data_IF_617101713353
#
_entry.id   IF_617101713353
#
_cell.length_a   1.000
_cell.length_b   1.000
_cell.length_c   1.000
_cell.angle_alpha   90.00
_cell.angle_beta   90.00
_cell.angle_gamma   90.00
#
_symmetry.space_group_name_H-M   'P 1'
#
loop_
_entity.id
_entity.type
_entity.pdbx_description
1 polymer ?
#
# COMPACT_ATOMS: atom_id res chain seq x y z
N UNK A 1 3.42 6.12 16.39
CA UNK A 1 2.44 5.34 16.25
C UNK A 1 1.15 5.88 15.12
N UNK A 2 0.80 5.61 14.10
CA UNK A 2 -0.41 5.67 13.43
C UNK A 2 -1.53 5.40 14.30
N UNK A 3 -2.44 6.63 13.93
CA UNK A 3 -3.58 6.82 14.73
C UNK A 3 -4.48 7.37 13.47
N UNK A 4 -6.13 7.12 13.43
CA UNK A 4 -7.02 7.17 13.09
C UNK A 4 -8.28 7.52 13.47
N UNK A 5 -8.75 8.77 13.75
CA UNK A 5 -9.60 8.70 14.69
C UNK A 5 -11.02 9.13 14.12
N UNK A 6 -11.92 8.55 14.09
CA UNK A 6 -13.52 8.93 13.57
C UNK A 6 -13.48 9.52 12.20
N UNK A 7 -12.34 8.08 11.15
CA UNK A 7 -12.46 9.31 9.93
C UNK A 7 -13.75 8.82 8.49
N UNK A 8 -13.91 10.07 8.44
CA UNK A 8 -15.06 9.66 7.44
C UNK A 8 -14.55 10.47 6.02
N UNK A 9 -15.18 9.50 4.68
CA UNK A 9 -14.79 10.28 3.44
C UNK A 9 -16.53 9.67 2.93
N UNK A 10 -16.82 10.44 1.94
CA UNK A 10 -18.36 10.17 1.02
C UNK A 10 -17.58 10.68 -0.42
N UNK A 11 -18.14 10.62 -1.18
CA UNK A 11 -18.36 10.53 -3.02
C UNK A 11 -19.92 10.99 -3.37
N UNK A 12 -19.88 12.41 -2.95
CA UNK A 12 -21.75 12.60 -3.55
C UNK A 12 -22.46 12.00 -2.00
N UNK A 13 -23.41 11.16 -2.40
CA UNK A 13 -24.48 10.64 -1.63
C UNK A 13 -23.94 9.07 -1.28
N UNK A 14 -22.50 8.32 -1.81
CA UNK A 14 -21.82 7.29 -1.36
C UNK A 14 -20.61 7.42 -0.23
N UNK A 15 -21.15 6.80 0.66
CA UNK A 15 -20.07 6.53 2.10
C UNK A 15 -19.06 5.67 1.99
N UNK A 16 -18.14 6.22 1.99
CA UNK A 16 -16.99 4.93 1.44
C UNK A 16 -16.06 4.81 2.91
N UNK A 17 -16.09 5.70 3.74
CA UNK A 17 -15.47 5.57 5.29
C UNK A 17 -16.05 5.88 6.33
N UNK A 18 -16.83 5.13 7.07
CA UNK A 18 -17.45 5.32 8.21
C UNK A 18 -17.41 5.77 9.21
N UNK A 19 -16.63 6.54 10.06
CA UNK A 19 -16.03 6.96 11.67
C UNK A 19 -15.58 5.65 11.47
N UNK A 20 -14.43 5.52 10.82
CA UNK A 20 -13.58 4.84 10.72
C UNK A 20 -12.19 4.96 12.27
N UNK A 21 -12.07 4.64 13.07
CA UNK A 21 -10.90 4.42 13.97
C UNK A 21 -9.70 3.30 14.11
N UNK A 22 -8.47 3.38 13.83
CA UNK A 22 -7.82 2.38 14.76
C UNK A 22 -6.81 3.12 14.60
N UNK A 23 -5.58 2.08 15.57
CA UNK A 23 -4.30 2.71 16.01
C UNK A 23 -3.29 1.50 15.75
N UNK A 24 -2.20 1.86 14.86
CA UNK A 24 -1.38 0.56 14.35
C UNK A 24 0.24 1.01 14.80
N UNK A 25 0.72 0.22 15.62
CA UNK A 25 2.28 0.29 15.77
C UNK A 25 2.81 0.94 15.23
N UNK A 26 4.47 1.20 15.57
CA UNK A 26 5.25 1.80 14.56
C UNK A 26 6.27 0.84 13.98
N UNK A 27 6.17 -0.44 13.87
CA UNK A 27 7.00 -1.22 13.52
C UNK A 27 5.99 -3.08 13.03
N UNK A 28 6.76 -3.82 12.15
CA UNK A 28 5.73 -4.88 11.54
C UNK A 28 5.00 -4.18 9.93
N UNK A 29 4.40 -5.66 9.68
CA UNK A 29 3.76 -5.51 8.41
C UNK A 29 2.18 -5.62 8.41
N UNK A 30 1.45 -4.43 8.45
CA UNK A 30 -0.29 -4.78 8.30
C UNK A 30 -0.81 -5.10 7.06
N UNK A 31 -1.47 -5.97 6.80
CA UNK A 31 -2.32 -5.69 5.68
C UNK A 31 -3.71 -5.84 5.47
N UNK A 32 -4.07 -4.77 4.56
CA UNK A 32 -5.31 -4.33 4.57
C UNK A 32 -6.04 -5.36 3.66
N UNK A 33 -7.28 -6.06 3.53
CA UNK A 33 -7.84 -6.96 2.44
C UNK A 33 -9.18 -6.78 2.72
N UNK A 34 -10.27 -7.10 1.69
CA UNK A 34 -11.63 -6.69 1.30
C UNK A 34 -11.93 -6.49 0.23
N UNK A 35 -13.51 -6.31 -0.14
CA UNK A 35 -13.76 -6.62 -1.28
C UNK A 35 -13.36 -5.18 -2.12
N UNK A 36 -13.48 -5.61 -3.51
CA UNK A 36 -13.37 -4.76 -4.98
C UNK A 36 -14.45 -3.78 -4.39
N UNK A 37 -14.13 -2.39 -4.27
CA UNK A 37 -15.10 -1.30 -3.90
C UNK A 37 -15.32 -1.54 -2.46
N UNK A 38 -14.68 -1.93 -1.65
CA UNK A 38 -14.85 -1.55 0.06
C UNK A 38 -14.23 -0.65 0.53
N UNK A 39 -13.10 -0.08 0.05
CA UNK A 39 -12.54 1.55 0.22
C UNK A 39 -11.26 1.62 0.76
N UNK A 40 -10.20 0.39 0.62
CA UNK A 40 -8.85 0.14 0.83
C UNK A 40 -8.05 1.06 0.06
N UNK A 41 -8.35 1.93 -1.08
CA UNK A 41 -7.48 2.90 -1.54
C UNK A 41 -8.14 4.04 -0.87
N UNK A 42 -8.99 4.77 -0.91
CA UNK A 42 -9.43 5.29 -0.37
C UNK A 42 -9.10 5.71 0.92
N UNK A 43 -9.06 4.69 1.76
CA UNK A 43 -8.52 4.94 3.58
C UNK A 43 -6.97 5.27 3.04
N UNK A 44 -6.16 4.25 2.20
CA UNK A 44 -4.77 4.94 2.25
C UNK A 44 -4.34 6.02 1.79
N UNK A 45 -5.35 6.36 0.62
CA UNK A 45 -5.11 7.55 0.19
C UNK A 45 -5.24 8.71 1.40
N UNK A 46 -6.24 8.31 1.46
CA UNK A 46 -6.83 9.76 3.02
C UNK A 46 -5.48 9.09 4.11
N UNK A 47 -4.90 8.05 4.51
CA UNK A 47 -4.11 8.40 5.26
C UNK A 47 -2.89 8.76 5.12
N UNK A 48 -2.29 8.65 3.58
CA UNK A 48 -0.88 9.29 3.04
C UNK A 48 -1.41 11.00 2.57
N UNK A 49 -2.86 11.47 2.54
CA UNK A 49 -3.20 12.56 2.44
C UNK A 49 -2.91 13.13 0.93
N UNK A 50 -3.27 12.38 0.18
CA UNK A 50 -3.60 12.38 -1.37
C UNK A 50 -4.93 12.60 -1.53
N UNK A 51 -6.04 12.04 -0.65
CA UNK A 51 -7.12 12.48 -0.83
C UNK A 51 -8.00 13.37 0.44
N UNK A 52 -8.50 14.45 0.64
CA UNK A 52 -8.95 14.95 1.73
C UNK A 52 -10.27 14.03 2.10
N UNK A 53 -10.39 13.99 3.23
CA UNK A 53 -11.26 13.02 4.08
C UNK A 53 -12.40 14.12 4.75
N UNK A 54 -13.55 14.07 5.05
CA UNK A 54 -14.54 14.60 5.18
C UNK A 54 -15.01 15.10 7.19
N UNK A 55 -14.41 13.95 7.56
CA UNK A 55 -14.22 14.25 8.96
C UNK A 55 -12.99 13.60 9.49
N UNK A 56 -12.94 13.68 10.73
CA UNK A 56 -11.57 12.84 11.51
C UNK A 56 -10.62 13.81 11.74
N UNK A 57 -9.69 12.63 11.84
CA UNK A 57 -8.06 13.00 11.93
C UNK A 57 -7.20 11.93 12.04
N UNK A 58 -6.25 12.38 11.11
CA UNK A 58 -4.56 11.25 10.65
C UNK A 58 -3.91 11.59 11.39
N UNK A 59 -2.85 10.92 12.01
CA UNK A 59 -1.81 11.30 12.63
C UNK A 59 -0.70 10.70 12.62
N UNK A 60 0.83 10.96 12.83
CA UNK A 60 1.83 9.52 12.65
C UNK A 60 2.78 10.32 13.73
N UNK A 61 2.91 9.44 14.75
CA UNK A 61 3.89 9.70 16.02
C UNK A 61 3.46 11.23 16.43
N UNK A 62 2.04 11.41 16.44
CA UNK A 62 1.83 12.56 17.32
C UNK A 62 1.45 13.38 16.17
N UNK A 63 2.13 13.47 15.14
CA UNK A 63 1.95 15.11 13.82
C UNK A 63 0.72 14.69 12.48
N UNK A 64 0.25 15.45 12.92
CA UNK A 64 -1.00 15.22 12.09
C UNK A 64 -0.96 15.71 10.65
N UNK A 65 -1.77 15.18 9.84
CA UNK A 65 -2.04 14.50 8.68
C UNK A 65 -1.59 16.19 7.81
N UNK A 66 -0.58 16.10 6.91
CA UNK A 66 -0.60 17.41 6.09
C UNK A 66 0.88 18.17 7.02
N UNK A 67 1.34 18.26 7.80
CA UNK A 67 2.75 18.78 8.67
C UNK A 67 3.87 17.90 8.13
N UNK A 68 4.95 19.21 8.24
CA UNK A 68 5.99 18.56 7.63
C UNK A 68 6.77 17.33 8.22
N UNK A 69 6.44 16.88 9.20
CA UNK A 69 6.99 15.87 9.92
C UNK A 69 6.45 14.68 9.85
N UNK A 70 5.13 14.74 8.84
CA UNK A 70 4.30 13.73 8.93
C UNK A 70 4.52 12.80 7.18
N UNK A 71 4.56 14.45 6.40
CA UNK A 71 4.88 13.46 5.26
C UNK A 71 6.51 13.62 4.97
N UNK A 72 7.79 14.16 5.75
CA UNK A 72 8.91 13.24 5.67
C UNK A 72 8.76 12.12 6.27
N UNK A 73 8.22 11.77 7.28
CA UNK A 73 8.07 9.89 8.06
C UNK A 73 7.55 9.45 7.37
N UNK A 74 6.72 9.89 6.25
CA UNK A 74 6.07 8.87 5.42
C UNK A 74 6.50 8.73 4.12
N UNK A 75 5.76 7.43 3.30
CA UNK A 75 6.24 7.69 1.89
C UNK A 75 5.01 6.52 1.55
N UNK A 76 3.77 7.30 0.27
CA UNK A 76 3.27 6.10 -0.26
C UNK A 76 2.83 5.98 -2.03
N UNK A 77 3.22 4.53 -1.70
CA UNK A 77 3.22 3.71 -2.95
C UNK A 77 1.71 3.70 -3.89
N UNK A 78 0.97 3.90 -4.24
CA UNK A 78 -0.13 4.00 -5.18
C UNK A 78 -0.31 2.73 -5.76
N UNK A 79 -1.64 2.35 -6.33
CA UNK A 79 -1.86 1.45 -7.14
C UNK A 79 -1.57 2.09 -8.82
N UNK A 80 -1.85 2.74 -9.17
CA UNK A 80 -1.73 3.55 -10.13
C UNK A 80 -0.22 4.45 -10.24
N UNK A 81 0.35 3.68 -10.95
CA UNK A 81 1.85 4.66 -10.92
C UNK A 81 1.70 6.14 -11.93
N UNK A 82 1.24 7.19 -11.02
CA UNK A 82 1.26 8.60 -11.25
C UNK A 82 2.98 8.99 -11.21
N UNK A 83 3.26 8.32 -12.47
CA UNK A 83 4.98 9.14 -12.14
C UNK A 83 5.22 10.03 -13.36
N UNK A 84 6.24 11.33 -13.35
CA UNK A 84 6.17 11.89 -14.35
C UNK A 84 7.23 11.16 -15.20
N UNK A 85 6.29 11.15 -16.09
CA UNK A 85 6.77 10.13 -17.29
C UNK A 85 8.27 10.69 -18.12
N UNK A 86 8.02 11.93 -18.51
CA UNK A 86 9.44 12.14 -19.38
C UNK A 86 10.60 12.37 -18.50
N UNK A 87 10.76 12.43 -16.81
CA UNK A 87 12.00 12.00 -16.11
C UNK A 87 12.82 10.75 -16.59
N UNK A 88 13.97 10.91 -16.05
CA UNK A 88 14.94 9.42 -15.66
C UNK A 88 14.53 8.96 -14.78
N UNK A 89 14.02 7.65 -14.23
CA UNK A 89 14.21 6.86 -12.70
C UNK A 89 15.39 7.32 -12.09
N UNK A 90 16.62 8.13 -12.30
CA UNK A 90 17.54 8.59 -11.69
C UNK A 90 16.88 9.99 -11.12
N UNK A 91 16.22 10.68 -12.23
CA UNK A 91 16.30 12.44 -11.81
C UNK A 91 15.02 12.30 -11.15
N UNK A 92 13.98 11.25 -11.30
CA UNK A 92 12.71 11.24 -10.39
C UNK A 92 13.25 10.90 -8.77
N UNK A 93 14.39 9.65 -9.19
CA UNK A 93 14.91 9.19 -7.45
C UNK A 93 15.65 10.31 -6.81
N UNK A 94 16.50 11.20 -7.34
CA UNK A 94 17.36 11.91 -7.59
C UNK A 94 15.82 13.69 -6.38
N UNK A 95 15.13 13.54 -7.16
CA UNK A 95 14.26 14.56 -6.54
C UNK A 95 13.34 14.10 -5.48
N UNK A 96 12.64 13.05 -5.70
CA UNK A 96 12.02 12.50 -4.24
C UNK A 96 13.17 12.81 -3.18
N UNK A 97 14.01 11.90 -3.17
CA UNK A 97 14.90 11.51 -2.61
C UNK A 97 15.90 13.26 -1.55
N UNK A 98 15.81 14.32 -2.28
CA UNK A 98 15.90 15.37 -1.49
C UNK A 98 15.13 16.23 -0.67
N UNK A 99 14.01 15.59 -0.51
CA UNK A 99 13.01 15.97 0.52
C UNK A 99 13.02 15.16 1.39
N UNK A 100 13.98 14.00 1.44
CA UNK A 100 13.67 13.40 2.96
C UNK A 100 15.41 13.12 3.39
N UNK A 101 15.44 13.82 4.81
CA UNK A 101 16.81 13.87 5.12
C UNK A 101 17.79 12.36 5.36
N UNK A 102 17.06 11.36 5.83
CA UNK A 102 17.09 10.14 5.96
C UNK A 102 17.68 9.25 4.49
N UNK A 103 17.26 9.97 3.42
CA UNK A 103 17.56 9.01 2.24
C UNK A 103 18.34 8.75 2.21
N UNK A 104 18.87 7.63 1.15
CA UNK A 104 19.82 6.89 0.99
C UNK A 104 20.43 6.25 -0.69
N UNK A 105 20.77 7.16 -1.07
CA UNK A 105 21.35 6.79 -2.78
C UNK A 105 21.84 5.58 -2.70
N UNK A 106 23.04 5.15 -1.83
CA UNK A 106 23.74 3.58 -2.12
C UNK A 106 22.41 2.58 -1.82
N UNK A 107 21.85 2.85 -0.79
CA UNK A 107 20.69 1.65 -0.95
C UNK A 107 19.72 1.80 -2.37
N UNK A 108 19.45 2.86 -2.88
CA UNK A 108 18.86 3.18 -3.83
C UNK A 108 19.13 2.67 -4.84
N UNK A 109 20.30 3.14 -4.92
CA UNK A 109 21.08 1.80 -6.31
C UNK A 109 21.68 0.32 -6.14
N UNK A 110 21.54 -0.13 -4.94
CA UNK A 110 21.67 -1.21 -4.50
C UNK A 110 20.66 -1.88 -5.25
N UNK A 111 19.04 -1.64 -4.51
CA UNK A 111 18.07 -2.18 -4.53
C UNK A 111 17.86 -2.15 -6.02
N UNK A 112 18.10 -1.22 -6.72
CA UNK A 112 17.72 -0.97 -8.11
C UNK A 112 18.55 -1.96 -9.05
N UNK A 113 19.61 -2.48 -8.63
CA UNK A 113 20.41 -3.44 -9.20
C UNK A 113 19.68 -4.87 -8.90
N UNK A 114 19.38 -4.93 -7.84
CA UNK A 114 18.44 -6.45 -7.04
C UNK A 114 17.35 -6.11 -7.88
N UNK A 115 17.06 -5.39 -8.36
CA UNK A 115 15.64 -5.23 -9.22
C UNK A 115 15.52 -5.31 -10.83
N UNK A 116 17.12 -5.52 -11.15
CA UNK A 116 17.18 -5.24 -12.36
C UNK A 116 17.07 -4.08 -13.10
N UNK A 117 17.11 -3.06 -12.57
CA UNK A 117 16.44 -1.51 -12.92
C UNK A 117 17.67 -0.70 -13.43
N UNK A 118 19.16 -0.97 -13.18
CA UNK A 118 19.94 -0.46 -12.99
C UNK A 118 20.02 0.37 -14.76
N UNK A 119 19.82 -0.49 -15.74
CA UNK A 119 20.10 0.21 -17.16
C UNK A 119 18.94 1.00 -17.61
N UNK A 120 17.56 0.30 -16.96
CA UNK A 120 16.63 1.63 -16.91
C UNK A 120 16.71 3.01 -16.47
N UNK A 121 17.24 2.90 -14.99
CA UNK A 121 17.61 4.22 -14.46
C UNK A 121 17.52 5.53 -15.44
N UNK A 122 18.62 5.53 -16.53
CA UNK A 122 18.91 6.43 -17.30
C UNK A 122 18.12 6.73 -18.44
N UNK A 123 16.85 5.84 -18.66
CA UNK A 123 15.74 5.93 -19.56
C UNK A 123 14.61 7.33 -18.93
N UNK A 124 14.21 7.36 -19.79
CA UNK A 124 12.91 8.10 -19.16
C UNK A 124 11.54 7.26 -18.82
N UNK A 125 10.87 7.26 -17.94
CA UNK A 125 9.85 6.64 -17.11
C UNK A 125 8.52 6.59 -18.14
N UNK A 126 8.59 6.77 -19.11
CA UNK A 126 7.82 6.29 -20.40
C UNK A 126 8.12 5.54 -20.86
N UNK A 127 9.40 4.98 -20.92
CA UNK A 127 9.64 4.04 -21.38
C UNK A 127 9.66 2.45 -20.38
N UNK A 128 8.89 2.56 -19.56
CA UNK A 128 8.69 1.57 -18.34
C UNK A 128 7.82 1.20 -18.24
N UNK A 129 7.69 -0.56 -18.20
CA UNK A 129 6.19 -0.99 -18.05
C UNK A 129 5.94 -0.49 -16.37
N UNK A 130 4.38 -1.43 -16.30
CA UNK A 130 3.95 -1.40 -15.20
C UNK A 130 5.16 -1.99 -13.77
N UNK A 131 5.51 -3.07 -14.59
CA UNK A 131 6.10 -3.46 -13.25
C UNK A 131 7.63 -3.15 -13.17
N UNK A 132 8.25 -2.49 -13.98
CA UNK A 132 9.54 -1.14 -13.89
C UNK A 132 9.25 -0.53 -13.15
N UNK A 133 7.60 0.60 -13.45
CA UNK A 133 7.09 1.78 -12.33
C UNK A 133 7.26 1.07 -10.91
N UNK A 134 6.76 -0.25 -10.98
CA UNK A 134 6.59 -0.33 -9.46
C UNK A 134 7.76 -0.92 -8.49
N UNK A 135 8.52 -1.70 -9.38
CA UNK A 135 9.92 -1.32 -8.81
C UNK A 135 10.94 -0.39 -8.62
N UNK A 136 11.01 0.90 -9.43
CA UNK A 136 11.30 1.87 -9.34
C UNK A 136 11.16 2.41 -7.60
N UNK A 137 9.46 2.69 -7.94
CA UNK A 137 9.09 3.06 -6.96
C UNK A 137 9.02 2.45 -5.12
N UNK A 138 8.79 1.20 -5.57
CA UNK A 138 10.00 0.07 -4.25
C UNK A 138 11.06 0.51 -3.78
N UNK A 139 12.07 0.69 -4.60
CA UNK A 139 13.38 0.76 -4.47
C UNK A 139 13.42 2.22 -3.24
N UNK A 140 12.68 3.90 -4.38
CA UNK A 140 12.98 4.35 -3.80
C UNK A 140 12.59 4.41 -2.37
N UNK A 141 11.32 3.87 -2.25
CA UNK A 141 10.45 4.22 -0.83
C UNK A 141 11.48 3.48 0.20
N UNK A 142 12.10 2.16 -0.10
CA UNK A 142 12.95 1.59 0.78
C UNK A 142 14.19 1.87 1.29
N UNK A 143 14.45 3.04 0.43
CA UNK A 143 15.82 3.94 0.31
C UNK A 143 15.56 5.37 0.96
N UNK A 144 14.36 5.80 1.25
CA UNK A 144 13.73 6.77 1.98
C UNK A 144 13.89 6.70 3.66
N UNK A 145 13.83 5.43 4.33
CA UNK A 145 14.49 5.19 4.75
C UNK A 145 13.54 5.85 6.65
N UNK A 146 11.47 6.05 5.88
CA UNK A 146 11.12 6.65 6.45
C UNK A 146 9.99 5.93 7.25
N UNK A 147 9.60 6.26 8.81
CA UNK A 147 9.40 5.19 9.70
C UNK A 147 7.79 4.31 8.95
N UNK A 148 6.99 5.12 8.30
CA UNK A 148 5.80 4.64 7.66
C UNK A 148 6.03 4.57 6.14
N UNK A 149 6.01 3.15 5.32
CA UNK A 149 5.50 2.62 4.00
C UNK A 149 4.15 2.10 3.89
N UNK A 150 3.50 3.14 2.87
CA UNK A 150 1.75 2.90 2.84
C UNK A 150 1.92 2.50 1.31
N UNK A 151 1.70 1.37 0.91
CA UNK A 151 1.34 0.77 -0.57
C UNK A 151 0.24 -0.02 -0.78
N UNK A 152 -0.22 0.43 -1.85
CA UNK A 152 -1.80 -0.11 -2.42
C UNK A 152 -1.21 -1.11 -3.69
N UNK A 153 -1.03 -2.32 -3.54
CA UNK A 153 -1.04 -3.04 -4.95
C UNK A 153 0.39 -3.38 -5.44
N UNK A 154 1.42 -3.26 -4.34
CA UNK A 154 2.67 -2.95 -4.82
C UNK A 154 3.54 -4.32 -5.41
N UNK A 155 2.35 -5.45 -5.25
CA UNK A 155 2.95 -6.27 -5.91
C UNK A 155 2.29 -6.77 -7.45
N UNK A 156 1.48 -6.03 -8.11
CA UNK A 156 0.68 -6.29 -9.02
C UNK A 156 1.24 -6.13 -10.59
N UNK A 157 1.94 -7.00 -11.13
CA UNK A 157 1.73 -7.06 -12.97
C UNK A 157 3.53 -7.33 -12.43
N UNK A 158 4.26 -7.77 -11.45
CA UNK A 158 5.44 -8.31 -11.45
C UNK A 158 5.60 -9.68 -11.30
N UNK A 159 6.86 -10.38 -11.74
CA UNK A 159 6.88 -11.72 -12.02
C UNK A 159 7.52 -12.40 -10.58
N UNK A 160 7.42 -13.54 -10.45
CA UNK A 160 7.38 -14.33 -9.20
C UNK A 160 8.36 -13.96 -8.45
N UNK A 161 9.68 -14.02 -9.08
CA UNK A 161 11.15 -13.90 -8.75
C UNK A 161 10.97 -12.39 -7.73
N UNK A 162 10.65 -11.43 -8.63
CA UNK A 162 10.70 -10.10 -7.64
C UNK A 162 9.93 -10.02 -6.96
N UNK A 163 8.52 -10.68 -6.96
CA UNK A 163 7.74 -10.86 -5.50
C UNK A 163 7.93 -11.53 -4.66
N UNK A 164 9.04 -12.56 -4.24
CA UNK A 164 9.96 -13.09 -3.57
C UNK A 164 10.53 -12.20 -2.68
N UNK A 165 11.56 -11.78 -4.07
CA UNK A 165 12.16 -10.59 -3.39
C UNK A 165 12.32 -9.28 -2.50
N UNK A 166 10.49 -8.58 -2.76
CA UNK A 166 10.16 -7.82 -2.59
C UNK A 166 9.34 -7.96 -1.19
N UNK A 167 9.00 -8.98 -1.00
CA UNK A 167 8.59 -9.61 0.49
C UNK A 167 9.45 -10.00 1.51
N UNK A 168 10.43 -10.39 0.77
CA UNK A 168 12.10 -10.83 1.80
C UNK A 168 12.85 -9.09 2.66
N UNK A 169 12.51 -7.83 1.45
CA UNK A 169 13.01 -6.66 1.41
C UNK A 169 12.28 -6.39 2.20
N UNK A 170 10.63 -6.52 2.13
CA UNK A 170 9.23 -5.49 3.41
C UNK A 170 9.78 -6.42 4.61
N UNK A 171 10.03 -7.00 4.51
CA UNK A 171 10.16 -8.00 6.17
C UNK A 171 10.98 -7.99 6.87
N UNK A 172 12.26 -7.19 6.28
CA UNK A 172 13.70 -6.78 6.40
C UNK A 172 13.22 -5.43 7.48
N UNK A 173 12.67 -4.33 6.40
CA UNK A 173 12.54 -3.19 6.59
C UNK A 173 11.11 -2.67 7.71
N UNK A 174 10.52 -4.28 7.56
CA UNK A 174 9.46 -3.85 8.93
C UNK A 174 9.90 -4.42 9.89
N UNK A 175 11.36 -4.74 10.28
CA UNK A 175 11.73 -4.95 11.94
C UNK A 175 11.60 -3.78 12.53
N UNK A 176 11.97 -2.35 11.85
CA UNK A 176 12.34 -0.89 12.27
C UNK A 176 11.29 -0.65 12.10
N UNK A 177 10.67 -0.12 11.15
CA UNK A 177 9.65 0.13 10.54
C UNK A 177 8.26 -0.08 10.07
N UNK A 178 6.80 0.83 10.11
CA UNK A 178 5.42 0.11 9.73
C UNK A 178 5.25 0.07 8.05
N UNK A 179 4.89 -0.76 7.93
CA UNK A 179 4.89 -0.95 6.42
C UNK A 179 3.29 -1.36 6.50
N UNK A 180 2.30 -0.42 5.98
CA UNK A 180 0.79 -1.09 5.52
C UNK A 180 0.46 -1.11 4.04
N UNK A 181 -0.26 -2.70 3.57
CA UNK A 181 -0.05 -2.91 2.72
C UNK A 181 -1.43 -3.56 2.24
N UNK A 182 -2.17 -2.59 1.06
CA UNK A 182 -3.30 -3.27 0.18
C UNK A 182 -2.98 -4.39 -0.50
N UNK A 183 -3.58 -5.45 -0.27
CA UNK A 183 -3.64 -6.38 -1.20
C UNK A 183 -4.63 -7.56 -1.64
N UNK A 184 -4.86 -8.29 -2.35
CA UNK A 184 -5.85 -9.49 -2.94
C UNK A 184 -5.12 -10.80 -2.81
N UNK A 185 -3.91 -10.73 -3.24
CA UNK A 185 -2.74 -12.16 -3.62
C UNK A 185 -3.01 -12.77 -2.39
N UNK A 186 -3.17 -13.84 -3.01
CA UNK A 186 -3.28 -15.24 -1.41
C UNK A 186 -2.02 -15.37 -0.99
N UNK A 187 -0.74 -15.00 -1.10
CA UNK A 187 0.22 -15.29 -1.44
C UNK A 187 0.87 -14.23 -0.43
N UNK A 188 0.61 -13.02 -0.58
CA UNK A 188 0.69 -12.20 0.58
C UNK A 188 0.51 -12.12 1.59
N UNK A 189 -1.00 -12.83 2.22
CA UNK A 189 -2.35 -12.76 3.08
C UNK A 189 -1.38 -13.61 3.87
N UNK A 190 -1.03 -15.31 3.21
CA UNK A 190 -0.32 -15.92 3.66
C UNK A 190 1.15 -15.69 4.19
N UNK A 191 1.82 -14.68 3.19
CA UNK A 191 2.92 -14.62 3.97
C UNK A 191 3.28 -13.61 5.07
N UNK A 192 2.46 -12.71 5.54
CA UNK A 192 1.95 -11.73 5.97
C UNK A 192 0.71 -11.69 6.91
N UNK A 193 0.77 -13.25 7.34
CA UNK A 193 -0.37 -13.45 8.41
C UNK A 193 -0.66 -12.98 9.31
N UNK A 194 0.48 -12.29 10.15
CA UNK A 194 0.06 -11.70 11.46
C UNK A 194 -0.67 -10.50 12.10
N UNK A 195 -0.77 -9.87 11.08
CA UNK A 195 -1.80 -8.51 11.53
C UNK A 195 -2.55 -8.44 9.89
N UNK A 196 -3.45 -8.88 10.01
CA UNK A 196 -4.93 -8.41 9.06
C UNK A 196 -5.92 -7.91 9.21
N UNK A 197 -6.24 -6.65 8.52
CA UNK A 197 -7.50 -5.85 8.71
C UNK A 197 -8.29 -6.05 7.66
N UNK A 198 -9.30 -6.75 8.05
CA UNK A 198 -10.34 -6.55 6.92
C UNK A 198 -11.23 -5.61 6.85
N UNK A 199 -11.26 -5.00 5.41
CA UNK A 199 -11.98 -3.46 5.18
C UNK A 199 -13.66 -4.11 4.99
N UNK A 200 -14.32 -3.77 5.73
CA UNK A 200 -16.17 -4.17 5.29
C UNK A 200 -16.90 -3.00 5.62
N UNK A 201 -17.66 -2.15 4.99
CA UNK A 201 -18.53 -1.02 5.47
C UNK A 201 -18.04 0.32 5.83
N UNK A 202 -17.17 0.39 5.31
CA UNK A 202 -16.00 1.44 5.86
C UNK A 202 -15.35 1.53 6.87
N UNK A 203 -15.49 0.37 7.32
CA UNK A 203 -14.82 -0.26 8.92
C UNK A 203 -13.52 -1.37 8.56
N UNK A 204 -12.47 -1.04 9.91
CA UNK A 204 -11.54 -1.63 9.53
C UNK A 204 -11.30 -2.47 10.99
N UNK A 205 -11.60 -4.05 10.96
CA UNK A 205 -11.51 -5.13 11.90
C UNK A 205 -10.11 -6.34 11.41
N UNK A 206 -10.04 -6.71 12.82
CA UNK A 206 -8.75 -7.39 12.90
C UNK A 206 -9.44 -8.89 12.02
N UNK A 207 -8.85 -9.67 11.53
CA UNK A 207 -9.11 -10.94 10.62
C UNK A 207 -7.91 -12.08 11.38
N UNK A 208 -8.13 -12.66 11.73
CA UNK A 208 -7.75 -13.79 11.97
C UNK A 208 -8.02 -15.11 11.27
N UNK A 209 -7.39 -15.42 10.53
CA UNK A 209 -7.25 -16.51 9.17
C UNK A 209 -6.60 -16.44 8.78
N UNK A 210 -6.68 -17.33 7.73
CA UNK A 210 -6.17 -17.95 6.37
C UNK A 210 -6.54 -17.19 5.11
N UNK A 211 -5.71 -17.44 4.07
CA UNK A 211 -6.07 -16.50 2.94
C UNK A 211 -7.16 -17.30 2.31
N UNK A 212 -7.34 -18.39 2.88
CA UNK A 212 -8.57 -19.49 1.96
C UNK A 212 -9.99 -19.25 2.98
N UNK A 213 -9.27 -18.80 4.45
CA UNK A 213 -10.72 -18.64 5.03
C UNK A 213 -11.02 -16.88 4.99
N UNK A 214 -10.09 -16.03 4.27
CA UNK A 214 -10.80 -15.05 3.80
C UNK A 214 -11.16 -15.12 2.43
N UNK A 215 -11.14 -16.08 1.59
CA UNK A 215 -11.98 -15.90 0.41
C UNK A 215 -12.92 -16.98 0.99
N UNK A 216 -13.13 -17.83 1.36
CA UNK A 216 -14.53 -17.89 2.21
C UNK A 216 -15.55 -17.44 2.94
N UNK A 217 -14.71 -16.64 3.56
CA UNK A 217 -15.72 -15.18 4.29
C UNK A 217 -16.28 -14.41 3.01
N UNK A 218 -15.40 -13.93 1.86
CA UNK A 218 -15.34 -13.23 0.98
C UNK A 218 -16.55 -14.02 0.05
N UNK A 219 -16.33 -15.06 -0.15
CA UNK A 219 -17.63 -15.67 -1.01
C UNK A 219 -18.92 -16.38 -0.27
N UNK A 220 -19.15 -16.33 0.89
CA UNK A 220 -20.56 -16.34 1.70
C UNK A 220 -20.67 -15.09 1.85
N UNK A 221 -20.14 -14.10 2.14
CA UNK A 221 -20.65 -12.50 2.05
C UNK A 221 -20.83 -11.82 0.98
N UNK A 222 -20.19 -12.22 -0.57
CA UNK A 222 -20.31 -11.50 -1.70
C UNK A 222 -21.74 -12.13 -2.26
N UNK A 223 -21.90 -10.78 -3.54
CA UNK A 223 -22.81 -11.27 -4.24
C UNK A 223 -22.65 -12.57 -5.40
N UNK A 224 -21.66 -13.09 -5.15
CA UNK A 224 -21.23 -14.11 -5.77
C UNK A 224 -22.32 -15.72 -5.32
N UNK A 225 -22.43 -15.53 -4.20
CA UNK A 225 -23.38 -16.70 -3.92
C UNK A 225 -24.29 -16.88 -4.48
N UNK A 226 -25.36 -15.68 -4.65
CA UNK A 226 -26.44 -15.24 -5.72
C UNK A 226 -26.18 -15.62 -6.71
N UNK A 227 -24.45 -15.60 -7.67
CA UNK A 227 -24.49 -15.69 -9.11
C UNK A 227 -24.44 -16.75 -8.79
N UNK A 228 -23.61 -17.73 -8.21
CA UNK A 228 -23.35 -19.68 -8.36
C UNK A 228 -24.70 -20.57 -7.53
N UNK A 229 -25.88 -19.64 -7.00
CA UNK A 229 -26.90 -20.20 -7.06
C UNK A 229 -27.65 -20.09 -8.48
N UNK A 230 -27.84 -18.54 -9.07
CA UNK A 230 -28.23 -18.82 -10.59
C UNK A 230 -27.82 -19.80 -11.49
N UNK A 231 -25.94 -19.77 -11.69
CA UNK A 231 -25.78 -20.63 -12.40
C UNK A 231 -26.06 -22.23 -11.97
N UNK A 232 -26.33 -22.75 -11.21
CA UNK A 232 -26.69 -24.34 -10.29
C UNK A 232 -28.33 -23.75 -11.09
N UNK A 233 -28.82 -22.85 -11.23
CA UNK A 233 -30.53 -22.88 -11.98
C UNK A 233 -30.26 -23.16 -13.18
N UNK A 234 -29.63 -22.69 -14.02
CA UNK A 234 -29.46 -22.29 -15.29
C UNK A 234 -28.69 -23.62 -16.11
N UNK A 235 -27.53 -24.57 -15.33
CA UNK A 235 -27.48 -25.72 -15.32
C UNK A 235 -27.88 -27.03 -15.16
#
# INVERSE_FOLDING_TARGET
MLEVKSLCKSFGSHCVLDHLSITLGTRGITVIVGLNGSGKTVFLDSVAGIIQYDKGNVSLDGHASGSDAFKTNSFYIPSDSYLPEYLTGREYAAFIQSRYANANGSVFVELSRLLDMTEALDRPIEAYSFGMKKKLQIALGLSLNVGYLLADEAFSGLDLETVILIQELFSLYAREHKLLLVSHERHIINQFSTDILLMEKGKLTEFRGTADELSDYIYQKGRITEKLQRIAEIL
#
